data_IF_125310606749
#
_entry.id   IF_125310606749
#
_cell.length_a   1.000
_cell.length_b   1.000
_cell.length_c   1.000
_cell.angle_alpha   90.00
_cell.angle_beta   90.00
_cell.angle_gamma   90.00
#
_symmetry.space_group_name_H-M   'P 1'
#
loop_
_entity.id
_entity.type
_entity.pdbx_description
1 polymer ?
#
# COMPACT_ATOMS: atom_id res chain seq x y z
N UNK A 1 -15.70 2.59 24.03
CA UNK A 1 -14.55 2.92 23.98
C UNK A 1 -13.44 2.12 23.57
N UNK A 2 -13.17 0.53 24.19
CA UNK A 2 -12.21 -0.51 23.80
C UNK A 2 -12.56 -0.91 22.44
N UNK A 3 -13.76 -0.72 22.04
CA UNK A 3 -13.81 -1.42 20.41
C UNK A 3 -13.43 -0.54 19.21
N UNK A 4 -13.11 1.02 19.63
CA UNK A 4 -13.06 2.06 18.71
C UNK A 4 -11.68 1.85 18.73
N UNK A 5 -11.08 1.63 19.61
CA UNK A 5 -9.69 1.94 19.97
C UNK A 5 -8.80 0.44 18.83
N UNK A 6 -9.63 -0.71 19.23
CA UNK A 6 -9.08 -1.88 18.37
C UNK A 6 -9.63 -1.17 17.16
N UNK A 7 -10.40 -0.37 16.67
CA UNK A 7 -10.69 -0.22 15.04
C UNK A 7 -9.67 0.50 14.78
N UNK A 8 -9.69 1.36 15.66
CA UNK A 8 -7.77 2.46 15.39
C UNK A 8 -6.58 1.84 15.01
N UNK A 9 -6.61 0.98 16.02
CA UNK A 9 -5.37 -0.07 15.63
C UNK A 9 -5.32 -0.82 14.41
N UNK A 10 -6.15 -1.20 14.46
CA UNK A 10 -6.23 -2.13 13.03
C UNK A 10 -5.90 -1.82 12.15
N UNK A 11 -7.13 -0.34 11.88
CA UNK A 11 -6.74 0.63 10.81
C UNK A 11 -4.90 1.15 10.60
N UNK A 12 -4.54 1.44 11.77
CA UNK A 12 -3.26 2.13 11.96
C UNK A 12 -2.24 0.79 11.54
N UNK A 13 -1.98 -0.15 11.61
CA UNK A 13 -1.20 -1.17 10.96
C UNK A 13 -1.63 -1.51 9.74
N UNK A 14 -2.81 -1.01 8.93
CA UNK A 14 -3.33 -0.88 7.79
C UNK A 14 -2.34 0.49 6.90
N UNK A 15 -2.53 1.48 7.71
CA UNK A 15 -1.65 2.25 7.06
C UNK A 15 -0.04 2.26 7.12
N UNK A 16 0.14 1.74 8.34
CA UNK A 16 1.66 1.44 8.20
C UNK A 16 2.43 0.83 7.07
N UNK A 17 1.37 -0.09 6.80
CA UNK A 17 2.19 -1.57 5.77
C UNK A 17 2.16 -0.47 4.29
N UNK A 18 0.87 -0.09 4.36
CA UNK A 18 0.79 1.46 2.94
C UNK A 18 2.17 1.92 2.72
N UNK A 19 2.30 2.91 4.17
CA UNK A 19 3.67 3.70 4.40
C UNK A 19 4.61 2.78 3.86
N UNK A 20 5.44 1.65 4.34
CA UNK A 20 6.07 0.92 4.25
C UNK A 20 6.60 0.45 2.65
N UNK A 21 4.99 0.17 1.84
CA UNK A 21 5.14 -0.55 1.16
C UNK A 21 5.63 0.97 -0.23
N UNK A 22 5.08 1.89 0.26
CA UNK A 22 5.09 3.40 -1.20
C UNK A 22 7.14 3.69 -0.57
N UNK A 23 7.59 3.30 0.57
CA UNK A 23 8.99 3.50 0.42
C UNK A 23 10.31 2.52 0.04
N UNK A 24 9.14 1.48 0.10
CA UNK A 24 10.31 0.08 -0.64
C UNK A 24 10.00 0.29 -1.65
N UNK A 25 8.87 0.58 -2.36
CA UNK A 25 8.81 0.74 -4.48
C UNK A 25 10.20 1.89 -4.92
N UNK A 26 10.02 2.79 -3.85
CA UNK A 26 11.38 4.09 -4.66
C UNK A 26 12.44 3.56 -4.28
N UNK A 27 13.02 2.87 -3.46
CA UNK A 27 14.65 2.36 -2.79
C UNK A 27 14.17 0.73 -3.70
N UNK A 28 13.68 0.40 -3.74
CA UNK A 28 13.39 -1.08 -4.88
C UNK A 28 13.59 -0.92 -5.94
N UNK A 29 13.08 0.59 -7.01
CA UNK A 29 13.31 0.66 -8.44
C UNK A 29 14.68 0.79 -9.29
N UNK A 30 15.32 0.96 -8.20
CA UNK A 30 16.66 1.25 -8.36
C UNK A 30 17.76 -0.51 -8.57
N UNK A 31 17.17 -1.74 -8.02
CA UNK A 31 17.46 -3.11 -8.15
C UNK A 31 16.87 -3.26 -9.41
N UNK A 32 15.47 -3.26 -9.01
CA UNK A 32 14.58 -3.35 -10.74
C UNK A 32 15.11 -3.27 -11.56
N UNK A 33 15.17 -1.91 -11.83
CA UNK A 33 16.00 -1.21 -13.33
C UNK A 33 17.62 -2.11 -13.63
N UNK A 34 18.21 -2.68 -12.86
CA UNK A 34 19.65 -3.22 -13.51
C UNK A 34 19.07 -4.93 -13.54
N UNK A 35 18.01 -5.15 -13.06
CA UNK A 35 17.93 -6.64 -12.72
C UNK A 35 17.13 -7.04 -14.10
N UNK A 36 15.89 -6.27 -15.00
CA UNK A 36 15.63 -6.10 -15.80
C UNK A 36 15.49 -5.08 -16.92
N UNK A 37 17.22 -5.14 -17.27
CA UNK A 37 17.84 -3.93 -18.08
C UNK A 37 16.80 -2.70 -18.90
N UNK A 38 16.40 -2.17 -17.95
CA UNK A 38 15.16 -1.10 -17.95
C UNK A 38 15.59 -0.20 -18.48
N UNK A 39 17.14 0.29 -18.22
CA UNK A 39 17.40 1.41 -19.00
C UNK A 39 17.47 1.35 -20.56
N UNK A 40 17.45 0.46 -21.21
CA UNK A 40 16.95 0.45 -22.43
C UNK A 40 15.51 0.87 -22.93
N UNK A 41 14.87 0.74 -22.01
CA UNK A 41 13.01 1.19 -22.17
C UNK A 41 12.30 2.38 -20.87
N UNK A 42 13.21 3.41 -21.17
CA UNK A 42 12.12 4.45 -20.03
C UNK A 42 10.67 4.40 -19.74
N UNK A 43 10.19 4.31 -20.98
CA UNK A 43 8.29 3.83 -20.79
C UNK A 43 8.15 3.01 -20.01
N UNK A 44 8.89 1.29 -19.97
CA UNK A 44 8.26 0.51 -18.99
C UNK A 44 8.89 0.98 -17.44
N UNK A 45 9.75 1.23 -17.08
CA UNK A 45 9.94 1.92 -16.37
C UNK A 45 9.05 3.26 -15.46
N UNK A 46 8.49 4.06 -16.08
CA UNK A 46 7.80 4.58 -15.91
C UNK A 46 6.27 4.45 -15.69
N UNK A 47 6.37 3.21 -16.59
CA UNK A 47 4.99 2.66 -16.21
C UNK A 47 4.67 1.48 -14.85
N UNK A 48 5.75 1.11 -14.72
CA UNK A 48 5.99 0.20 -13.44
C UNK A 48 5.83 1.23 -11.55
N UNK A 49 5.65 2.39 -12.32
CA UNK A 49 5.17 2.99 -11.10
C UNK A 49 3.67 3.63 -11.24
N UNK A 50 3.35 3.69 -12.39
CA UNK A 50 2.36 4.15 -12.67
C UNK A 50 1.01 3.08 -12.72
N UNK A 51 1.17 1.95 -12.72
CA UNK A 51 0.54 1.10 -12.89
C UNK A 51 -0.09 0.67 -11.52
N UNK A 52 0.64 0.85 -10.18
CA UNK A 52 -0.68 1.14 -8.75
C UNK A 52 -0.88 1.70 -8.30
N UNK A 53 -0.63 3.67 -9.73
CA UNK A 53 -1.69 4.62 -9.10
C UNK A 53 -2.67 4.16 -10.28
N UNK A 54 -2.56 3.83 -10.97
CA UNK A 54 -3.95 3.26 -12.33
C UNK A 54 -4.95 2.32 -11.51
N UNK A 55 -4.11 1.26 -10.61
CA UNK A 55 -5.01 0.66 -10.28
C UNK A 55 -5.95 0.99 -9.19
N UNK A 56 -4.92 2.08 -8.09
CA UNK A 56 -5.42 2.74 -7.39
C UNK A 56 -6.89 3.63 -7.47
N UNK A 57 -6.98 4.43 -8.87
CA UNK A 57 -7.64 5.25 -9.54
C UNK A 57 -8.48 4.30 -10.12
N UNK A 58 -8.80 3.05 -10.23
CA UNK A 58 -10.14 2.70 -10.75
C UNK A 58 -10.52 1.85 -10.17
N UNK A 59 -9.89 1.90 -8.45
CA UNK A 59 -10.73 1.12 -7.69
C UNK A 59 -11.37 1.47 -7.01
N UNK A 60 -10.78 3.15 -6.77
CA UNK A 60 -11.41 4.02 -5.69
C UNK A 60 -12.49 4.67 -6.08
N UNK A 61 -11.99 4.94 -7.73
CA UNK A 61 -13.64 5.51 -8.32
C UNK A 61 -15.22 4.50 -7.52
N UNK A 62 -14.69 3.17 -8.02
CA UNK A 62 -15.89 2.04 -7.94
C UNK A 62 -16.39 1.63 -6.45
N UNK A 63 -14.88 1.83 -5.16
CA UNK A 63 -15.32 1.47 -3.96
C UNK A 63 -16.35 1.87 -3.25
N UNK A 64 -16.30 3.38 -3.39
CA UNK A 64 -17.58 3.85 -2.64
C UNK A 64 -18.97 3.57 -2.59
N UNK A 65 -19.80 3.19 -3.87
CA UNK A 65 -21.04 2.55 -4.03
C UNK A 65 -20.83 0.67 -3.16
N UNK A 66 -20.03 0.25 -4.04
CA UNK A 66 -19.21 -1.25 -3.59
C UNK A 66 -19.47 -1.28 -1.66
N UNK A 67 -18.89 -0.35 -1.49
CA UNK A 67 -18.24 0.02 0.25
C UNK A 67 -20.26 -0.02 0.55
N UNK A 68 -21.30 0.75 0.21
CA UNK A 68 -22.56 0.27 0.69
C UNK A 68 -23.15 -0.54 0.50
N UNK A 69 -22.85 -1.14 -0.18
CA UNK A 69 -23.52 -2.40 -0.23
C UNK A 69 -23.11 -3.41 0.33
N UNK A 70 -21.59 -3.44 0.43
CA UNK A 70 -20.80 -5.09 0.29
C UNK A 70 -20.78 -4.78 2.20
N UNK A 71 -20.24 -3.34 2.57
CA UNK A 71 -19.97 -3.04 3.57
C UNK A 71 -18.63 -2.89 4.17
N UNK A 72 -18.27 -2.26 4.60
CA UNK A 72 -16.76 -1.42 4.93
C UNK A 72 -16.00 -2.83 5.78
N UNK A 73 -16.15 -3.73 6.44
CA UNK A 73 -15.47 -4.85 7.23
C UNK A 73 -14.94 -5.63 5.87
N UNK A 74 -15.65 -6.18 5.30
CA UNK A 74 -15.49 -7.62 4.01
C UNK A 74 -14.81 -6.32 3.22
N UNK A 75 -14.75 -5.33 2.80
CA UNK A 75 -14.14 -4.76 2.07
C UNK A 75 -12.46 -4.78 2.26
N UNK A 76 -12.53 -4.25 3.50
CA UNK A 76 -10.99 -4.12 4.33
C UNK A 76 -10.15 -5.36 4.14
N UNK A 77 -10.71 -6.20 4.52
CA UNK A 77 -10.24 -7.82 4.22
C UNK A 77 -10.32 -8.37 2.96
N UNK A 78 -10.86 -7.99 2.08
CA UNK A 78 -10.51 -8.32 0.32
C UNK A 78 -9.49 -7.17 0.02
N UNK A 79 -9.03 -6.12 0.67
CA UNK A 79 -8.13 -5.37 0.52
C UNK A 79 -7.03 -6.13 1.13
N UNK A 80 -6.86 -6.27 1.94
CA UNK A 80 -5.40 -6.83 2.96
C UNK A 80 -5.75 -7.72 1.75
N UNK A 81 -6.27 -8.80 1.66
CA UNK A 81 -6.06 -10.15 0.65
C UNK A 81 -5.27 -9.88 -1.13
N UNK A 82 -5.99 -8.77 -1.74
CA UNK A 82 -5.30 -7.97 -2.76
C UNK A 82 -4.17 -7.62 -2.32
N UNK A 83 -3.34 -7.01 -1.52
CA UNK A 83 -1.76 -6.31 -1.08
C UNK A 83 -1.48 -7.82 -0.73
N UNK A 84 -1.81 -8.80 -0.27
CA UNK A 84 -0.92 -9.92 -0.13
C UNK A 84 -0.38 -10.29 -1.26
N UNK A 85 -1.68 -10.65 -1.75
CA UNK A 85 -1.57 -11.62 -3.52
C UNK A 85 -0.37 -10.64 -4.33
N UNK A 86 -0.67 -9.57 -4.32
CA UNK A 86 0.10 -8.76 -5.34
C UNK A 86 1.49 -8.71 -4.82
N UNK A 87 1.67 -8.75 -3.10
CA UNK A 87 3.03 -9.05 -2.77
C UNK A 87 3.53 -10.06 -3.22
N UNK A 88 3.12 -11.53 -2.98
CA UNK A 88 3.55 -12.74 -3.25
C UNK A 88 3.77 -12.78 -4.69
N UNK A 89 3.07 -12.25 -5.34
CA UNK A 89 3.12 -12.38 -7.33
C UNK A 89 4.63 -11.78 -7.46
N UNK A 90 4.75 -10.51 -6.87
CA UNK A 90 6.05 -9.72 -6.78
C UNK A 90 6.94 -10.76 -6.49
N UNK A 91 6.95 -11.03 -5.33
CA UNK A 91 8.38 -12.25 -4.92
C UNK A 91 8.87 -13.11 -6.17
N UNK A 92 7.50 -13.58 -6.69
CA UNK A 92 7.64 -14.78 -7.63
C UNK A 92 8.40 -14.67 -9.57
N UNK A 93 7.72 -13.31 -9.44
CA UNK A 93 7.29 -12.52 -10.78
C UNK A 93 9.08 -13.11 -11.71
N UNK A 94 8.96 -13.62 -12.67
CA UNK A 94 9.92 -13.93 -13.41
C UNK A 94 10.33 -12.96 -14.69
N UNK A 95 9.06 -11.80 -14.95
CA UNK A 95 9.09 -11.09 -15.88
C UNK A 95 8.57 -9.57 -15.54
N UNK A 96 8.98 -8.37 -16.28
CA UNK A 96 8.82 -7.66 -16.06
C UNK A 96 7.05 -7.34 -16.49
N UNK A 97 6.49 -8.07 -17.11
CA UNK A 97 4.82 -8.20 -17.52
C UNK A 97 4.19 -8.94 -16.19
N UNK A 98 4.51 -9.59 -15.69
CA UNK A 98 4.12 -9.99 -14.57
C UNK A 98 3.99 -9.27 -13.18
N UNK A 99 5.63 -8.58 -13.35
CA UNK A 99 5.50 -7.32 -12.19
C UNK A 99 4.84 -6.35 -12.34
N UNK A 100 4.44 -5.49 -13.40
CA UNK A 100 3.64 -4.76 -13.88
C UNK A 100 2.34 -5.43 -13.22
N UNK A 101 1.65 -6.57 -13.75
CA UNK A 101 0.01 -6.96 -13.23
C UNK A 101 0.19 -6.53 -11.64
N UNK A 102 1.48 -7.17 -11.05
CA UNK A 102 1.05 -7.62 -9.50
C UNK A 102 1.03 -6.30 -9.01
N UNK A 103 1.98 -5.43 -9.29
CA UNK A 103 1.42 -3.44 -9.53
C UNK A 103 0.37 -3.39 -9.53
N UNK A 104 -0.53 -3.73 -10.53
CA UNK A 104 -2.00 -3.51 -10.72
C UNK A 104 -3.15 -3.98 -9.73
N UNK A 105 -2.61 -5.52 -9.44
CA UNK A 105 -3.27 -5.81 -8.27
C UNK A 105 -3.18 -5.74 -7.10
N UNK A 106 -1.81 -5.04 -6.14
CA UNK A 106 -1.49 -4.37 -5.31
C UNK A 106 -1.91 -2.92 -5.63
N UNK A 107 -1.96 -2.20 -6.32
CA UNK A 107 -2.83 -0.83 -6.54
C UNK A 107 -4.18 -1.22 -6.27
N UNK A 108 -5.20 -1.70 -6.24
CA UNK A 108 -6.72 -2.06 -6.27
C UNK A 108 -6.62 -2.80 -4.67
N UNK A 109 -6.02 -2.92 -3.71
CA UNK A 109 -5.57 -3.45 -2.40
C UNK A 109 -5.35 -2.01 -2.12
N UNK A 110 -4.11 -1.40 -2.00
CA UNK A 110 -3.57 -0.05 -1.38
C UNK A 110 -5.33 0.64 -1.47
N UNK A 111 -5.90 1.30 -2.93
CA UNK A 111 -6.57 2.08 -3.25
C UNK A 111 -7.86 1.75 -2.31
N UNK A 112 -8.25 0.39 -2.38
CA UNK A 112 -9.25 0.07 -1.32
C UNK A 112 -9.23 0.81 -0.07
N UNK A 113 -8.00 0.24 0.58
CA UNK A 113 -7.41 0.84 2.09
C UNK A 113 -7.36 1.98 2.30
N UNK A 114 -6.81 3.13 0.95
CA UNK A 114 -6.77 4.78 1.30
C UNK A 114 -8.03 4.98 1.72
N UNK A 115 -9.11 4.58 1.03
CA UNK A 115 -10.65 5.40 1.03
C UNK A 115 -11.69 5.24 1.92
N UNK A 116 -11.41 3.58 2.19
CA UNK A 116 -12.35 2.88 3.77
C UNK A 116 -11.83 3.11 4.88
N UNK A 117 -10.72 3.13 5.46
CA UNK A 117 -9.84 3.20 6.52
C UNK A 117 -10.56 4.39 7.38
N UNK A 118 -10.24 5.36 6.60
CA UNK A 118 -10.76 6.87 7.30
C UNK A 118 -12.44 6.87 7.70
N UNK A 119 -13.07 6.33 6.66
CA UNK A 119 -14.63 6.15 6.48
C UNK A 119 -15.03 5.10 8.21
N UNK A 120 -13.99 4.05 8.08
CA UNK A 120 -14.50 3.16 8.96
C UNK A 120 -14.23 3.61 10.24
N UNK A 121 -13.07 4.20 10.55
CA UNK A 121 -12.93 5.22 11.86
C UNK A 121 -13.73 6.06 11.89
N UNK A 122 -14.49 6.76 11.18
CA UNK A 122 -14.95 7.99 11.49
C UNK A 122 -16.78 7.34 11.56
N UNK A 123 -17.36 6.08 11.12
CA UNK A 123 -18.11 5.57 11.40
C UNK A 123 -18.28 4.96 12.75
N UNK A 124 -17.37 4.24 13.19
CA UNK A 124 -16.87 4.07 14.76
C UNK A 124 -16.95 4.34 15.68
N UNK A 125 -16.11 5.53 15.83
CA UNK A 125 -15.70 6.53 16.59
C UNK A 125 -16.45 7.43 17.07
N UNK A 126 -16.33 7.57 18.39
CA UNK A 126 -17.09 8.54 19.69
C UNK A 126 -16.84 10.07 18.69
N UNK A 127 -17.89 11.21 18.84
CA UNK A 127 -17.63 12.43 18.40
C UNK A 127 -16.39 13.20 18.87
N UNK A 128 -16.04 12.58 20.57
CA UNK A 128 -15.16 13.80 21.55
C UNK A 128 -13.77 13.16 20.81
N UNK A 129 -13.62 11.68 20.56
CA UNK A 129 -11.96 11.43 20.30
C UNK A 129 -11.99 11.51 18.87
N UNK A 130 -13.12 11.25 17.88
CA UNK A 130 -13.03 11.20 16.22
C UNK A 130 -11.42 11.72 15.67
N UNK A 131 -11.18 12.55 15.84
CA UNK A 131 -10.41 13.63 15.30
C UNK A 131 -8.87 13.05 15.29
N UNK A 132 -8.58 12.54 16.96
CA UNK A 132 -7.45 11.45 18.20
C UNK A 132 -7.27 10.32 16.29
N UNK A 133 -8.48 9.58 17.11
CA UNK A 133 -8.63 8.44 15.80
C UNK A 133 -8.48 8.86 14.36
N UNK A 134 -8.38 9.91 13.90
CA UNK A 134 -8.25 9.81 12.12
C UNK A 134 -6.70 10.53 12.02
N UNK A 135 -5.95 10.97 12.91
CA UNK A 135 -4.42 11.25 12.65
C UNK A 135 -3.72 9.88 13.04
N UNK A 136 -4.39 8.88 14.06
CA UNK A 136 -3.40 7.77 14.15
C UNK A 136 -2.87 7.15 13.00
N UNK A 137 -3.74 6.81 11.54
CA UNK A 137 -3.37 5.96 10.69
C UNK A 137 -2.42 6.90 10.13
N UNK A 138 -2.52 8.03 9.71
CA UNK A 138 -1.79 9.12 9.01
C UNK A 138 0.03 9.06 9.88
N UNK A 139 -0.38 9.27 10.95
CA UNK A 139 0.70 8.95 11.91
C UNK A 139 1.91 7.74 11.43
N UNK A 140 0.99 6.27 11.62
CA UNK A 140 1.33 5.24 11.45
C UNK A 140 2.08 4.98 10.39
N UNK A 141 1.51 5.29 8.71
CA UNK A 141 1.93 5.43 7.91
C UNK A 141 3.68 6.41 7.70
N UNK A 142 3.56 7.46 7.84
CA UNK A 142 4.26 7.92 7.83
C UNK A 142 5.28 7.36 8.91
N UNK A 143 4.95 6.74 9.79
CA UNK A 143 6.01 6.04 10.72
C UNK A 143 6.79 4.75 9.96
N UNK A 144 5.77 4.34 9.25
CA UNK A 144 6.32 2.84 8.40
C UNK A 144 7.16 3.27 7.40
N UNK A 145 6.60 4.07 6.42
CA UNK A 145 7.63 5.17 5.19
C UNK A 145 9.12 5.47 6.17
N UNK A 146 9.11 6.13 7.48
CA UNK A 146 10.58 6.37 8.20
C UNK A 146 11.27 4.90 8.49
N UNK A 147 10.56 3.45 8.62
CA UNK A 147 11.42 2.56 9.27
C UNK A 147 11.71 1.86 7.40
N UNK A 148 10.65 1.98 6.66
CA UNK A 148 11.22 1.67 5.35
C UNK A 148 12.49 2.15 4.58
N UNK A 149 12.64 3.39 4.98
CA UNK A 149 14.35 3.94 4.96
C UNK A 149 15.29 3.93 5.31
N UNK A 150 14.95 3.43 6.34
CA UNK A 150 15.86 2.93 7.01
C UNK A 150 16.14 1.71 7.04
N UNK A 151 15.48 1.06 6.64
CA UNK A 151 16.10 -0.53 5.91
C UNK A 151 16.85 -0.51 4.70
N UNK A 152 16.41 0.45 3.59
CA UNK A 152 16.83 0.72 2.37
C UNK A 152 18.09 1.21 2.77
N UNK A 153 18.46 2.12 3.53
CA UNK A 153 19.75 2.81 3.90
C UNK A 153 20.57 1.67 4.51
N UNK A 154 20.11 1.02 5.38
CA UNK A 154 20.99 -0.49 6.37
C UNK A 154 21.32 -1.00 4.90
N UNK A 155 20.13 -1.40 3.80
CA UNK A 155 20.64 -2.46 2.59
C UNK A 155 21.66 -1.74 2.07
N UNK A 156 21.88 -0.36 2.11
CA UNK A 156 23.12 0.41 0.87
C UNK A 156 23.89 0.38 1.57
N UNK A 157 24.54 0.26 2.74
CA UNK A 157 25.70 0.15 3.68
C UNK A 157 26.69 -0.78 3.16
N UNK A 158 26.24 -2.38 3.02
CA UNK A 158 27.22 -2.94 2.60
C UNK A 158 27.67 -3.17 1.15
N UNK A 159 29.64 -2.67 1.18
CA UNK A 159 29.91 -2.96 -0.21
C UNK A 159 28.96 -3.71 -0.96
N UNK A 160 28.83 -3.15 -2.04
CA UNK A 160 27.56 -3.83 -4.03
C UNK A 160 28.70 -5.06 -3.47
N UNK A 161 28.05 -6.21 -3.24
CA UNK A 161 28.39 -7.58 -3.86
C UNK A 161 28.47 -7.09 -5.32
N UNK A 162 29.80 -7.43 -6.13
CA UNK A 162 30.02 -7.48 -7.25
C UNK A 162 29.18 -8.09 -8.58
#
# INVERSE_FOLDING_TARGET
MRGSVFVAISAAVCNLLQGWYNATIVGSVLYIKREFDLESHPAVEGFFVAMSLIGATIITTFSGPVSDVIGRRPMLISSSLLYFAGSLIMLWSPNVYVLLLARLVDGFGVGLAVTLVPVYISETSPPEIRGRLNTLPQFTGSGGMFFSYCMIFAMTLPPSPN
#
